data_IF_787218378399
#
_entry.id   IF_787218378399
#
_cell.length_a   1.000
_cell.length_b   1.000
_cell.length_c   1.000
_cell.angle_alpha   90.00
_cell.angle_beta   90.00
_cell.angle_gamma   90.00
#
_symmetry.space_group_name_H-M   'P 1'
#
loop_
_entity.id
_entity.type
_entity.pdbx_description
1 polymer ?
#
# COMPACT_ATOMS: atom_id res chain seq x y z
N UNK A 1 -50.82 -11.00 -20.71
CA UNK A 1 -50.26 -11.35 -21.82
C UNK A 1 -48.47 -11.34 -21.25
N UNK A 2 -47.57 -11.95 -20.97
CA UNK A 2 -46.56 -12.78 -21.66
C UNK A 2 -45.81 -12.03 -22.75
N UNK A 3 -44.30 -11.92 -21.92
CA UNK A 3 -43.45 -13.15 -21.92
C UNK A 3 -42.20 -13.35 -21.27
N UNK A 4 -42.12 -14.41 -20.57
CA UNK A 4 -40.30 -14.60 -20.06
C UNK A 4 -39.73 -14.95 -20.89
N UNK A 5 -38.39 -14.21 -20.78
CA UNK A 5 -37.57 -14.88 -21.28
C UNK A 5 -35.95 -15.02 -20.60
N UNK A 6 -35.63 -15.72 -19.63
CA UNK A 6 -34.87 -16.21 -19.14
C UNK A 6 -33.38 -16.92 -19.80
N UNK A 7 -32.43 -16.28 -19.86
CA UNK A 7 -31.04 -16.51 -20.63
C UNK A 7 -30.46 -17.61 -19.40
N UNK A 8 -29.99 -18.65 -19.27
CA UNK A 8 -29.10 -18.96 -18.24
C UNK A 8 -27.53 -18.75 -19.35
N UNK A 9 -26.79 -17.90 -18.83
CA UNK A 9 -25.57 -18.85 -19.49
C UNK A 9 -24.46 -19.11 -18.16
N UNK A 10 -24.51 -20.58 -18.33
CA UNK A 10 -23.56 -21.41 -17.78
C UNK A 10 -21.75 -20.45 -18.50
N UNK A 11 -21.20 -20.75 -17.74
CA UNK A 11 -19.80 -20.37 -17.96
C UNK A 11 -18.71 -21.35 -17.00
N UNK A 12 -18.65 -22.32 -18.14
CA UNK A 12 -17.56 -23.59 -17.44
C UNK A 12 -16.43 -22.94 -16.97
N UNK A 13 -15.85 -23.45 -15.62
CA UNK A 13 -14.06 -23.39 -15.25
C UNK A 13 -13.87 -24.09 -16.22
N UNK A 14 -12.62 -23.74 -16.92
CA UNK A 14 -11.77 -24.78 -17.77
C UNK A 14 -10.85 -25.08 -16.53
N UNK A 15 -10.61 -25.83 -15.66
CA UNK A 15 -9.22 -26.31 -14.57
C UNK A 15 -8.31 -26.49 -16.06
N UNK A 16 -7.29 -25.59 -15.71
CA UNK A 16 -6.15 -26.35 -16.27
C UNK A 16 -5.19 -27.68 -15.11
N UNK A 17 -5.34 -28.33 -15.43
CA UNK A 17 -4.26 -29.35 -14.83
C UNK A 17 -2.83 -29.40 -15.18
N UNK A 18 -1.90 -28.78 -14.78
CA UNK A 18 -0.54 -28.84 -15.18
C UNK A 18 -0.06 -30.51 -14.83
N UNK A 19 -0.11 -30.68 -16.10
CA UNK A 19 1.28 -31.71 -16.08
C UNK A 19 2.46 -31.59 -15.29
N UNK A 20 2.57 -32.23 -14.56
CA UNK A 20 4.43 -32.31 -13.77
C UNK A 20 5.01 -33.52 -14.37
N UNK A 21 6.31 -33.13 -15.80
CA UNK A 21 6.81 -34.29 -16.12
C UNK A 21 8.08 -34.08 -15.49
N UNK A 22 8.58 -35.54 -15.39
CA UNK A 22 9.80 -36.22 -14.55
C UNK A 22 10.99 -35.95 -15.08
N UNK A 23 11.80 -34.78 -14.46
CA UNK A 23 13.16 -35.01 -14.79
C UNK A 23 13.50 -36.12 -14.69
N UNK A 24 14.93 -36.64 -15.65
CA UNK A 24 15.51 -37.31 -16.05
C UNK A 24 16.54 -37.55 -15.30
N UNK A 25 16.55 -38.97 -14.73
CA UNK A 25 17.67 -39.41 -13.67
C UNK A 25 19.19 -39.29 -14.56
N UNK A 26 19.82 -38.77 -13.66
CA UNK A 26 21.32 -39.09 -14.46
C UNK A 26 21.86 -40.03 -13.73
N UNK A 27 22.60 -40.71 -14.69
CA UNK A 27 23.70 -41.90 -14.15
C UNK A 27 24.99 -41.40 -13.28
N UNK A 28 25.50 -42.34 -12.89
CA UNK A 28 26.87 -42.48 -11.71
C UNK A 28 27.84 -42.25 -12.66
N UNK A 29 28.93 -40.93 -12.75
CA UNK A 29 29.87 -41.22 -13.47
C UNK A 29 31.07 -42.34 -12.54
N UNK A 30 31.99 -43.05 -13.03
CA UNK A 30 33.06 -43.53 -12.40
C UNK A 30 33.84 -43.24 -12.26
N UNK A 31 34.19 -43.55 -10.72
CA UNK A 31 35.70 -42.77 -9.93
C UNK A 31 36.75 -43.67 -10.04
N UNK A 32 37.49 -42.73 -10.91
CA UNK A 32 39.01 -42.90 -11.24
C UNK A 32 40.45 -42.27 -10.20
N UNK A 33 41.06 -43.94 -10.03
CA UNK A 33 41.89 -43.69 -9.43
C UNK A 33 42.91 -42.89 -7.96
N UNK A 34 42.73 -42.91 -7.38
CA UNK A 34 44.08 -41.99 -6.55
C UNK A 34 45.48 -42.35 -6.63
N UNK A 35 46.70 -41.62 -7.22
CA UNK A 35 47.85 -41.43 -6.73
C UNK A 35 48.38 -40.96 -5.65
N UNK A 36 49.08 -41.49 -4.77
CA UNK A 36 50.80 -40.96 -4.57
C UNK A 36 50.65 -39.46 -3.34
N UNK A 37 51.31 -40.03 -2.38
CA UNK A 37 52.06 -38.85 -1.49
C UNK A 37 52.71 -37.78 -1.99
N UNK A 38 52.49 -36.85 -1.78
CA UNK A 38 53.71 -35.58 -1.79
C UNK A 38 53.84 -34.49 -0.83
N UNK A 39 54.61 -34.73 -0.39
CA UNK A 39 55.47 -33.99 0.56
C UNK A 39 54.16 -32.50 1.55
N UNK A 40 54.70 -32.91 2.61
CA UNK A 40 53.80 -31.87 3.98
C UNK A 40 54.73 -30.51 3.83
N UNK A 41 53.68 -29.26 3.14
CA UNK A 41 54.54 -27.95 3.26
C UNK A 41 54.57 -27.44 4.54
N UNK A 42 55.30 -26.98 5.00
CA UNK A 42 55.78 -26.25 6.12
C UNK A 42 54.49 -25.68 6.79
N UNK A 43 54.50 -25.43 7.92
CA UNK A 43 53.12 -24.52 8.88
C UNK A 43 52.86 -23.70 8.11
N UNK A 44 51.91 -22.61 8.04
CA UNK A 44 51.90 -21.53 7.57
C UNK A 44 52.01 -20.51 8.87
N UNK A 45 52.28 -19.60 8.90
CA UNK A 45 52.69 -18.68 10.47
C UNK A 45 51.23 -18.31 10.55
N UNK A 46 50.88 -18.60 12.29
CA UNK A 46 49.89 -17.73 12.38
C UNK A 46 49.10 -16.95 12.07
N UNK A 47 48.25 -16.52 11.00
CA UNK A 47 47.28 -15.08 11.09
C UNK A 47 46.90 -14.63 11.74
N UNK A 48 47.19 -13.41 12.37
CA UNK A 48 45.95 -12.54 13.03
C UNK A 48 45.00 -12.95 13.23
N UNK A 49 44.10 -13.15 14.27
CA UNK A 49 42.96 -13.28 14.51
C UNK A 49 41.72 -12.05 13.67
N UNK A 50 41.10 -12.57 13.30
CA UNK A 50 40.10 -11.22 12.73
C UNK A 50 39.53 -10.08 13.53
N UNK A 51 39.84 -9.02 13.22
CA UNK A 51 39.32 -7.91 14.20
C UNK A 51 37.64 -8.41 14.05
N UNK A 52 36.69 -8.29 15.13
CA UNK A 52 35.61 -8.38 14.81
C UNK A 52 35.28 -7.29 14.09
N UNK A 53 34.71 -6.88 12.83
CA UNK A 53 34.10 -6.45 11.79
C UNK A 53 32.45 -5.86 12.67
N UNK A 54 32.87 -4.53 13.05
CA UNK A 54 31.27 -4.23 13.62
C UNK A 54 30.35 -4.36 12.53
N UNK A 55 29.35 -4.83 12.92
CA UNK A 55 27.89 -5.07 11.96
C UNK A 55 27.42 -3.97 11.52
N UNK A 56 27.67 -3.91 10.00
CA UNK A 56 27.09 -3.03 9.04
C UNK A 56 26.07 -2.20 9.31
N UNK A 57 26.02 -0.94 9.33
CA UNK A 57 24.75 -0.49 9.60
C UNK A 57 23.51 -0.52 8.64
N UNK A 58 22.43 -1.25 8.82
CA UNK A 58 21.61 -1.94 8.24
C UNK A 58 21.28 -0.70 6.98
N UNK A 59 20.86 -0.99 6.06
CA UNK A 59 20.65 -0.39 4.38
C UNK A 59 19.37 0.35 4.61
N UNK A 60 19.96 1.46 4.32
CA UNK A 60 19.04 2.54 4.52
C UNK A 60 18.01 2.43 2.88
N UNK A 61 16.77 2.02 3.20
CA UNK A 61 15.52 1.86 2.28
C UNK A 61 15.27 2.63 2.08
N UNK A 62 14.80 3.25 1.48
CA UNK A 62 14.41 4.90 0.41
C UNK A 62 13.34 4.89 0.92
N UNK A 63 11.89 5.38 1.48
CA UNK A 63 11.06 5.08 1.67
C UNK A 63 10.17 4.50 0.23
N UNK A 64 9.30 4.02 0.00
CA UNK A 64 8.60 3.76 -1.31
C UNK A 64 7.06 3.46 -1.28
N UNK A 65 6.02 3.96 -2.08
CA UNK A 65 4.64 4.02 -2.03
C UNK A 65 4.37 2.33 -1.83
N UNK A 66 5.19 1.41 -2.64
CA UNK A 66 5.28 0.28 -2.89
C UNK A 66 5.38 -0.60 -1.68
N UNK A 67 6.13 0.02 -0.60
CA UNK A 67 6.86 -0.58 0.76
C UNK A 67 5.31 -0.73 1.51
N UNK A 68 4.93 0.68 1.63
CA UNK A 68 4.14 1.75 2.49
C UNK A 68 2.57 0.84 2.70
N UNK A 69 2.05 0.39 0.73
CA UNK A 69 1.23 -0.39 0.37
C UNK A 69 0.95 -2.02 0.93
N UNK A 70 2.27 -2.47 0.70
CA UNK A 70 3.18 -3.89 1.02
C UNK A 70 2.82 -4.09 2.42
N UNK A 71 3.01 -2.89 3.47
CA UNK A 71 3.10 -3.10 5.02
C UNK A 71 1.58 -3.15 5.69
N UNK A 72 0.67 -2.16 4.58
CA UNK A 72 -0.56 -1.93 5.23
C UNK A 72 -1.11 -3.42 4.52
N UNK A 73 -0.84 -4.31 3.72
CA UNK A 73 -1.57 -5.24 3.44
C UNK A 73 -1.40 -6.24 3.84
N UNK A 74 -0.36 -6.41 4.74
CA UNK A 74 0.70 -7.34 5.74
C UNK A 74 0.30 -7.04 7.04
N UNK A 75 -0.94 -6.40 7.33
CA UNK A 75 -1.45 -6.03 8.97
C UNK A 75 -0.51 -5.52 9.67
N UNK A 76 0.10 -4.37 9.17
CA UNK A 76 0.96 -3.37 9.84
C UNK A 76 1.09 -1.99 9.54
N UNK A 77 -0.31 -1.49 10.03
CA UNK A 77 -0.72 -0.60 9.76
C UNK A 77 0.27 0.91 10.11
N UNK A 78 0.95 0.16 11.49
CA UNK A 78 2.17 1.39 12.12
C UNK A 78 3.30 1.85 11.34
N UNK A 79 3.53 1.03 10.75
CA UNK A 79 5.11 1.06 9.93
C UNK A 79 4.58 1.38 8.60
N UNK A 80 3.38 0.73 8.04
CA UNK A 80 2.96 1.61 6.75
C UNK A 80 2.97 3.32 6.99
N UNK A 81 2.17 3.71 7.64
CA UNK A 81 2.22 4.86 8.12
C UNK A 81 3.28 5.70 8.36
N UNK A 82 4.54 5.16 8.81
CA UNK A 82 5.50 5.74 9.19
C UNK A 82 6.01 6.28 7.76
N UNK A 83 5.94 5.19 6.87
CA UNK A 83 6.36 5.41 5.44
C UNK A 83 5.56 6.34 4.56
N UNK A 84 4.62 6.24 4.76
CA UNK A 84 3.80 7.61 3.97
C UNK A 84 3.77 8.50 4.60
N UNK A 85 4.18 9.21 5.84
CA UNK A 85 4.89 9.74 6.36
C UNK A 85 6.22 10.40 5.91
N UNK A 86 6.83 9.24 6.25
CA UNK A 86 8.71 9.94 5.74
C UNK A 86 8.30 10.40 3.80
N UNK A 87 7.87 10.12 3.29
CA UNK A 87 7.29 10.15 1.65
C UNK A 87 7.25 11.53 2.05
N UNK A 88 6.07 12.20 2.62
CA UNK A 88 5.39 13.03 2.72
C UNK A 88 6.19 14.39 3.46
N UNK A 89 7.57 14.03 3.66
CA UNK A 89 8.77 14.98 4.64
C UNK A 89 10.10 15.11 3.35
N UNK A 90 9.82 14.50 2.14
CA UNK A 90 10.83 14.12 1.58
C UNK A 90 10.65 15.33 0.39
N UNK A 91 12.14 16.18 -0.05
CA UNK A 91 12.29 17.07 -0.67
C UNK A 91 12.06 16.87 -2.22
N UNK A 92 10.87 17.74 -2.55
CA UNK A 92 10.73 18.25 -3.98
C UNK A 92 9.47 16.63 -4.19
N UNK A 93 8.57 16.17 -3.03
CA UNK A 93 7.55 15.25 -3.33
C UNK A 93 6.60 15.36 -4.81
N UNK A 94 6.51 14.38 -5.30
CA UNK A 94 5.09 14.91 -6.26
C UNK A 94 4.05 14.81 -5.62
N UNK A 95 3.31 15.60 -6.80
CA UNK A 95 1.96 15.54 -6.46
C UNK A 95 1.12 14.31 -6.72
N UNK A 96 1.62 13.41 -6.82
CA UNK A 96 1.27 12.30 -6.90
C UNK A 96 1.06 10.75 -5.64
N UNK A 97 2.33 11.09 -5.39
CA UNK A 97 3.41 10.70 -4.41
C UNK A 97 2.65 11.23 -2.87
N UNK A 98 2.15 12.31 -3.08
CA UNK A 98 1.26 13.22 -1.77
C UNK A 98 0.41 12.77 -2.36
N UNK A 99 -1.08 12.70 -3.34
CA UNK A 99 -1.83 11.80 -3.34
C UNK A 99 -1.72 10.43 -2.55
N UNK A 100 -1.32 10.03 -3.83
CA UNK A 100 -1.19 8.22 -2.57
C UNK A 100 -1.07 7.94 -1.06
N UNK A 101 -0.37 8.93 -1.29
CA UNK A 101 0.18 8.74 0.14
C UNK A 101 -1.22 9.30 1.20
N UNK A 102 -2.05 10.56 1.14
CA UNK A 102 -2.97 10.72 1.68
C UNK A 102 -4.18 9.97 1.92
N UNK A 103 -4.09 9.05 0.27
CA UNK A 103 -5.44 8.18 0.49
C UNK A 103 -4.85 6.58 0.86
N UNK A 104 -3.71 6.55 1.06
CA UNK A 104 -3.16 5.25 2.06
C UNK A 104 -3.48 5.78 3.70
N UNK A 105 -2.75 6.85 3.96
CA UNK A 105 -3.29 6.99 5.35
C UNK A 105 -5.14 7.15 5.60
N UNK A 106 -5.54 7.38 4.73
CA UNK A 106 -7.19 7.58 4.89
C UNK A 106 -7.47 6.12 5.08
N UNK A 107 -7.27 5.13 4.15
CA UNK A 107 -7.52 3.71 4.39
C UNK A 107 -6.70 2.87 5.47
N UNK A 108 -5.81 3.32 6.19
CA UNK A 108 -5.46 3.15 7.53
C UNK A 108 -6.17 3.52 9.04
N UNK A 109 -7.15 4.53 8.61
CA UNK A 109 -7.79 5.27 9.37
C UNK A 109 -7.18 6.38 10.24
N UNK A 110 -5.71 6.57 9.50
CA UNK A 110 -4.95 7.93 10.26
C UNK A 110 -5.59 8.77 9.46
N UNK A 111 -6.92 9.27 9.66
CA UNK A 111 -7.87 10.74 9.15
C UNK A 111 -6.69 12.13 9.01
N UNK A 112 -6.62 12.20 10.70
CA UNK A 112 -5.65 13.65 11.33
C UNK A 112 -4.08 13.98 9.85
N UNK A 113 -3.72 12.47 9.89
CA UNK A 113 -2.20 12.34 9.01
C UNK A 113 -2.94 12.82 7.58
N UNK A 114 -4.25 11.89 7.09
CA UNK A 114 -4.16 12.56 5.77
C UNK A 114 -5.17 13.35 5.63
N UNK A 115 -5.59 14.33 6.32
CA UNK A 115 -6.11 15.60 5.99
C UNK A 115 -5.08 16.25 5.82
N UNK A 116 -4.23 16.44 6.82
CA UNK A 116 -2.72 16.82 6.60
C UNK A 116 -1.93 16.83 5.20
N UNK A 117 -2.36 15.65 4.60
CA UNK A 117 -1.68 15.48 3.98
C UNK A 117 -2.65 15.76 2.36
N UNK A 118 -3.54 15.83 2.35
CA UNK A 118 -4.43 16.74 1.30
C UNK A 118 -4.52 17.58 1.66
N UNK A 119 -4.46 18.52 2.80
CA UNK A 119 -4.04 19.95 2.54
C UNK A 119 -2.63 20.03 1.73
N UNK A 120 -1.29 19.49 2.28
CA UNK A 120 -0.35 19.60 1.09
C UNK A 120 -0.46 19.20 0.06
N UNK A 121 -1.37 18.62 -0.68
CA UNK A 121 -2.06 18.11 -1.86
C UNK A 121 -2.47 20.10 -2.71
N UNK A 122 -3.12 20.37 -1.78
CA UNK A 122 -3.80 21.80 -2.51
C UNK A 122 -5.15 21.56 -3.08
N UNK A 123 -5.47 22.43 -4.17
CA UNK A 123 -6.59 22.03 -4.80
C UNK A 123 -6.41 20.99 -5.47
N UNK A 124 -7.68 20.38 -5.52
CA UNK A 124 -7.99 19.27 -6.30
C UNK A 124 -8.32 19.75 -7.93
N UNK A 125 -7.58 18.68 -8.60
CA UNK A 125 -7.63 18.71 -10.35
C UNK A 125 -9.24 17.84 -10.70
N UNK A 126 -9.21 17.93 -11.77
CA UNK A 126 -10.35 17.43 -12.32
C UNK A 126 -9.89 16.24 -12.72
N UNK A 127 -10.91 15.41 -12.54
CA UNK A 127 -10.62 13.69 -11.89
C UNK A 127 -10.18 13.02 -10.45
N UNK A 128 -9.90 13.91 -9.76
CA UNK A 128 -9.46 13.82 -8.37
C UNK A 128 -10.36 13.95 -7.18
N UNK A 129 -12.10 13.66 -7.96
CA UNK A 129 -12.93 13.54 -7.10
C UNK A 129 -12.98 12.78 -6.02
N UNK A 130 -12.70 11.35 -6.05
CA UNK A 130 -12.33 10.08 -5.56
C UNK A 130 -11.43 10.98 -4.33
N UNK A 131 -10.51 11.61 -4.47
CA UNK A 131 -9.94 11.96 -3.35
C UNK A 131 -10.33 13.35 -2.30
N UNK A 132 -11.05 13.94 -3.23
CA UNK A 132 -11.79 14.99 -2.59
C UNK A 132 -12.77 14.39 -1.47
N UNK A 133 -13.21 13.13 -1.86
CA UNK A 133 -14.49 12.27 -1.41
C UNK A 133 -13.44 12.09 0.00
N UNK A 134 -12.19 11.32 0.00
CA UNK A 134 -11.42 10.83 1.05
C UNK A 134 -11.59 12.21 2.16
N UNK A 135 -11.05 13.04 1.39
CA UNK A 135 -10.72 14.35 2.35
C UNK A 135 -12.31 14.70 2.92
N UNK A 136 -13.08 14.37 2.17
CA UNK A 136 -14.65 15.13 3.19
C UNK A 136 -14.39 13.98 4.46
N UNK A 137 -14.35 12.59 4.14
CA UNK A 137 -14.71 11.92 5.23
C UNK A 137 -13.81 11.66 5.97
N UNK A 138 -12.08 12.15 5.91
CA UNK A 138 -11.19 12.64 6.77
C UNK A 138 -11.55 13.57 8.05
N UNK A 139 -12.03 14.83 6.95
CA UNK A 139 -12.42 15.89 7.88
C UNK A 139 -13.44 15.52 8.83
N UNK A 140 -14.38 14.84 8.35
CA UNK A 140 -15.89 14.30 9.02
C UNK A 140 -15.57 13.22 10.40
N UNK A 141 -14.03 12.61 10.35
CA UNK A 141 -13.88 11.94 10.69
C UNK A 141 -12.82 12.16 12.16
N UNK A 142 -11.90 13.66 11.82
CA UNK A 142 -11.25 15.08 12.41
C UNK A 142 -12.13 15.81 13.45
N UNK A 143 -14.20 15.71 13.09
CA UNK A 143 -14.55 17.14 13.41
C UNK A 143 -14.66 18.19 12.98
N UNK A 144 -14.50 18.39 11.64
CA UNK A 144 -14.44 19.30 10.87
C UNK A 144 -15.65 18.91 10.05
N UNK A 145 -16.66 18.91 10.95
CA UNK A 145 -17.62 18.95 10.08
C UNK A 145 -18.36 19.61 8.72
N UNK A 146 -18.15 21.19 9.05
CA UNK A 146 -17.93 22.19 7.95
C UNK A 146 -17.60 22.12 6.47
N UNK A 147 -16.00 21.75 6.83
CA UNK A 147 -15.11 21.68 6.02
C UNK A 147 -15.44 20.07 4.97
N UNK A 148 -15.75 19.29 5.98
CA UNK A 148 -16.55 17.84 5.59
C UNK A 148 -17.46 18.17 4.12
N UNK A 149 -18.73 19.07 4.92
CA UNK A 149 -20.08 19.22 4.09
C UNK A 149 -19.34 20.01 2.13
N UNK A 150 -18.43 21.01 2.56
CA UNK A 150 -17.90 21.63 1.74
C UNK A 150 -17.23 20.44 0.58
N UNK A 151 -16.69 19.72 0.61
CA UNK A 151 -15.65 18.61 -0.05
C UNK A 151 -16.27 17.83 -0.51
N UNK A 152 -17.14 17.10 0.84
CA UNK A 152 -18.43 16.21 -0.34
C UNK A 152 -19.47 16.98 -1.05
N UNK A 153 -20.03 18.32 -1.11
CA UNK A 153 -21.10 18.65 -1.87
C UNK A 153 -20.03 18.85 -3.32
N UNK A 154 -18.87 19.22 -3.22
CA UNK A 154 -18.25 18.89 -4.59
C UNK A 154 -17.67 18.21 -5.12
N UNK A 155 -17.52 17.16 -4.51
CA UNK A 155 -17.52 15.80 -4.91
C UNK A 155 -18.09 14.68 -5.60
N UNK A 156 -19.61 14.74 -4.59
CA UNK A 156 -20.77 13.88 -4.69
C UNK A 156 -21.29 14.05 -6.51
N UNK A 157 -21.48 15.19 -7.00
CA UNK A 157 -21.41 15.13 -8.94
C UNK A 157 -20.63 14.17 -9.77
N UNK A 158 -19.56 13.51 -9.48
CA UNK A 158 -18.47 13.79 -10.17
C UNK A 158 -18.17 11.87 -9.63
N UNK A 159 -18.50 11.38 -8.42
CA UNK A 159 -18.06 10.39 -8.14
C UNK A 159 -19.19 8.87 -8.00
N UNK A 160 -18.99 7.86 -8.08
CA UNK A 160 -20.04 6.59 -8.01
C UNK A 160 -20.47 6.84 -6.15
N UNK A 161 -21.90 6.54 -6.75
CA UNK A 161 -22.28 6.53 -5.21
C UNK A 161 -22.48 5.26 -4.99
N UNK A 162 -21.90 4.43 -3.76
CA UNK A 162 -21.43 3.22 -3.33
C UNK A 162 -22.13 3.53 -2.11
N UNK A 163 -22.51 1.93 -1.56
CA UNK A 163 -22.91 2.06 -0.11
C UNK A 163 -22.52 2.88 0.64
N UNK A 164 -21.16 2.84 0.78
CA UNK A 164 -20.15 3.56 1.72
C UNK A 164 -20.37 4.88 1.22
N UNK A 165 -20.09 5.37 0.15
CA UNK A 165 -20.31 7.02 -0.62
C UNK A 165 -22.32 7.61 0.31
N UNK A 166 -22.86 6.55 0.18
CA UNK A 166 -24.27 6.98 1.02
C UNK A 166 -24.32 7.10 2.14
N UNK A 167 -23.72 6.31 3.09
CA UNK A 167 -23.53 5.94 4.33
C UNK A 167 -22.50 6.98 4.89
N UNK A 168 -21.39 7.63 4.58
CA UNK A 168 -20.99 8.86 4.22
C UNK A 168 -21.81 9.83 4.31
N UNK A 169 -22.22 10.52 3.10
CA UNK A 169 -22.73 11.21 2.80
C UNK A 169 -24.43 11.69 4.00
N UNK A 170 -25.03 10.42 4.09
CA UNK A 170 -26.23 10.55 5.27
C UNK A 170 -25.41 11.05 6.45
N UNK A 171 -24.79 10.99 7.05
CA UNK A 171 -23.81 11.17 8.60
C UNK A 171 -23.03 12.41 8.39
N UNK A 172 -22.35 12.55 7.31
CA UNK A 172 -21.93 14.24 7.27
C UNK A 172 -23.25 15.26 6.98
N UNK A 173 -24.39 14.83 6.34
CA UNK A 173 -25.08 16.08 6.04
C UNK A 173 -26.13 15.89 6.99
N UNK A 174 -26.15 14.74 8.14
CA UNK A 174 -26.66 15.12 9.44
C UNK A 174 -26.32 16.06 10.63
N UNK A 175 -24.92 16.02 10.16
CA UNK A 175 -24.02 17.16 11.45
C UNK A 175 -24.96 18.53 11.35
N UNK A 176 -25.31 19.34 12.34
CA UNK A 176 -25.13 20.60 12.55
C UNK A 176 -24.10 21.23 11.96
N UNK A 177 -24.84 22.47 11.14
CA UNK A 177 -24.07 23.53 10.32
C UNK A 177 -23.38 24.79 11.64
N UNK A 178 -22.48 24.97 11.22
CA UNK A 178 -21.93 26.19 12.63
C UNK A 178 -22.64 27.21 12.90
N UNK A 179 -23.73 27.43 11.67
CA UNK A 179 -24.36 28.71 11.70
C UNK A 179 -25.41 28.40 13.09
N UNK A 180 -25.87 27.01 13.07
CA UNK A 180 -27.06 26.66 13.50
C UNK A 180 -26.61 26.42 15.70
N UNK A 181 -24.83 26.92 15.59
CA UNK A 181 -24.63 26.99 17.42
C UNK A 181 -24.50 28.13 17.72
N UNK A 182 -24.44 29.06 16.66
CA UNK A 182 -24.62 30.81 17.10
C UNK A 182 -26.04 31.68 17.60
N UNK A 183 -26.88 30.25 17.39
CA UNK A 183 -28.30 31.11 18.38
C UNK A 183 -28.24 30.66 19.87
#
# INVERSE_FOLDING_TARGET
MSVLLAVLLLSACARHTAVIEPAPVVAPVPQAPTPTAAMTPPAPAPQPAPVPTAPAPPPVIDPTLDQAASLAANGQPDQARRVYLALLKTANVSRATIAASAQGLYRLGDYADAVEAFRNLGTFSRGEEDLRYYNAVSLFETGRYADAKKELACALPYIQITSDVARYRDKIEQMPSPQAMKR
#
